data_IF_723821766839
#
_entry.id   IF_723821766839
#
_cell.length_a   1.000
_cell.length_b   1.000
_cell.length_c   1.000
_cell.angle_alpha   90.00
_cell.angle_beta   90.00
_cell.angle_gamma   90.00
#
_symmetry.space_group_name_H-M   'P 1'
#
loop_
_entity.id
_entity.type
_entity.pdbx_description
1 polymer ?
#
# COMPACT_ATOMS: atom_id res chain seq x y z
N UNK A 1 -17.85 -4.58 -16.15
CA UNK A 1 -18.81 -4.35 -15.27
C UNK A 1 -18.01 -3.47 -14.61
N UNK A 2 -19.47 -2.39 -13.95
CA UNK A 2 -19.12 -1.68 -13.17
C UNK A 2 -18.81 -2.26 -11.86
N UNK A 3 -18.39 -1.59 -10.72
CA UNK A 3 -18.16 -2.17 -9.68
C UNK A 3 -18.43 -0.79 -8.64
N UNK A 4 -19.02 -1.04 -7.59
CA UNK A 4 -19.09 -0.28 -6.79
C UNK A 4 -17.85 -0.61 -5.48
N UNK A 5 -17.10 0.69 -5.01
CA UNK A 5 -15.86 0.52 -4.02
C UNK A 5 -15.61 1.63 -3.09
N UNK A 6 -15.24 1.11 -2.14
CA UNK A 6 -14.83 2.39 -1.13
C UNK A 6 -13.62 3.21 -1.59
N UNK A 7 -13.71 4.34 -1.56
CA UNK A 7 -12.63 5.58 -1.95
C UNK A 7 -11.42 4.56 -2.05
N UNK A 8 -11.02 4.32 -0.38
CA UNK A 8 -9.74 3.34 -0.05
C UNK A 8 -9.55 2.36 -0.86
N UNK A 9 -10.25 1.32 -0.64
CA UNK A 9 -10.66 0.09 -1.61
C UNK A 9 -9.84 0.43 -3.66
N UNK A 10 -10.55 1.91 -3.74
CA UNK A 10 -10.28 1.94 -5.24
C UNK A 10 -9.02 2.56 -5.78
N UNK A 11 -8.40 3.36 -4.12
CA UNK A 11 -7.18 3.75 -4.54
C UNK A 11 -6.00 2.44 -4.06
N UNK A 12 -6.23 1.19 -3.49
CA UNK A 12 -5.12 0.66 -3.55
C UNK A 12 -5.48 0.00 -4.93
N UNK A 13 -6.87 -0.35 -4.86
CA UNK A 13 -6.63 -1.20 -6.51
C UNK A 13 -6.40 -0.52 -7.87
N UNK A 14 -6.69 0.45 -7.50
CA UNK A 14 -5.41 1.41 -8.80
C UNK A 14 -4.15 1.56 -8.54
N UNK A 15 -3.42 1.51 -7.43
CA UNK A 15 -2.25 1.05 -7.68
C UNK A 15 -1.66 0.08 -7.99
N UNK A 16 -2.13 -1.37 -7.61
CA UNK A 16 -2.28 -2.87 -7.80
C UNK A 16 -1.93 -2.70 -9.74
N UNK A 17 -3.30 -2.20 -10.49
CA UNK A 17 -3.71 -1.81 -11.71
C UNK A 17 -2.44 -1.39 -12.03
N UNK A 18 -1.78 0.13 -11.89
CA UNK A 18 -0.70 0.27 -11.89
C UNK A 18 0.63 0.02 -11.89
N UNK A 19 0.56 -1.26 -11.79
CA UNK A 19 1.57 -2.29 -11.22
C UNK A 19 2.96 -1.99 -9.98
N UNK A 20 1.99 -1.40 -8.77
CA UNK A 20 2.89 -1.38 -7.58
C UNK A 20 2.92 -2.62 -7.35
N UNK A 21 4.41 -2.78 -6.66
CA UNK A 21 4.74 -4.21 -6.46
C UNK A 21 4.96 -4.81 -4.88
N UNK A 22 5.07 -3.38 -4.54
CA UNK A 22 5.82 -3.39 -2.73
C UNK A 22 4.70 -2.89 -2.36
N UNK A 23 4.22 -2.90 -1.13
CA UNK A 23 3.45 -2.10 -0.33
C UNK A 23 3.75 -2.23 1.02
N UNK A 24 4.50 -1.06 1.84
CA UNK A 24 4.93 -0.60 3.26
C UNK A 24 3.77 0.05 4.39
N UNK A 25 3.58 -0.84 5.16
CA UNK A 25 2.32 0.80 6.00
C UNK A 25 2.56 0.11 7.11
N UNK A 26 2.09 1.00 8.32
CA UNK A 26 2.16 0.98 9.41
C UNK A 26 -0.09 1.41 9.71
N UNK A 27 -0.59 0.47 10.62
CA UNK A 27 -2.10 0.94 10.52
C UNK A 27 -2.34 2.11 11.65
N UNK A 28 -3.40 3.46 10.81
CA UNK A 28 -3.84 4.27 11.54
C UNK A 28 -4.99 4.69 10.95
N UNK A 29 -6.02 4.51 11.77
CA UNK A 29 -7.27 5.06 11.16
C UNK A 29 -7.33 6.70 10.72
N UNK A 30 -7.93 6.66 9.37
CA UNK A 30 -8.93 6.17 8.24
C UNK A 30 -8.33 5.52 7.19
N UNK A 31 -7.17 5.34 7.38
CA UNK A 31 -6.27 4.63 6.31
C UNK A 31 -6.58 3.00 6.31
N UNK A 32 -7.09 1.90 7.19
CA UNK A 32 -6.61 0.88 7.79
C UNK A 32 -7.64 -0.44 7.03
N UNK A 33 -8.08 0.56 5.74
CA UNK A 33 -9.09 -0.60 4.47
C UNK A 33 -7.77 -0.35 3.54
N UNK A 34 -6.54 0.23 3.00
CA UNK A 34 -5.72 0.54 2.13
C UNK A 34 -5.16 -0.97 2.82
N UNK A 35 -4.08 -0.90 3.62
CA UNK A 35 -3.64 -2.04 3.89
C UNK A 35 -4.06 -3.07 4.06
N UNK A 36 -5.46 -3.18 4.76
CA UNK A 36 -6.20 -4.49 4.62
C UNK A 36 -6.42 -4.96 2.98
N UNK A 37 -6.74 -4.16 1.96
CA UNK A 37 -6.65 -4.32 0.48
C UNK A 37 -5.74 -4.55 -0.11
N UNK A 38 -4.63 -4.13 0.22
CA UNK A 38 -3.08 -4.58 0.01
C UNK A 38 -2.44 -5.85 0.36
N UNK A 39 -2.87 -5.99 1.49
CA UNK A 39 -2.24 -7.34 2.20
C UNK A 39 -3.11 -8.29 1.52
N UNK A 40 -4.40 -8.25 1.05
CA UNK A 40 -4.79 -9.51 0.48
C UNK A 40 -4.94 -9.10 -0.68
N UNK A 41 -4.55 -8.33 -1.57
CA UNK A 41 -4.84 -8.78 -2.94
C UNK A 41 -3.56 -7.99 -3.72
N UNK A 42 -2.24 -7.56 -3.04
CA UNK A 42 -0.91 -7.26 -3.63
C UNK A 42 -0.25 -8.61 -3.61
N UNK A 43 -0.25 -9.84 -3.05
CA UNK A 43 0.92 -10.75 -2.97
C UNK A 43 -0.40 -11.50 -4.41
N UNK A 44 -1.71 -11.78 -4.37
CA UNK A 44 -2.32 -12.47 -5.41
C UNK A 44 -1.81 -11.86 -7.09
N UNK A 45 -1.08 -10.77 -6.89
CA UNK A 45 -0.52 -9.82 -8.14
C UNK A 45 1.11 -9.88 -8.11
N UNK A 46 1.49 -10.67 -7.57
CA UNK A 46 2.84 -10.85 -7.59
C UNK A 46 3.84 -10.04 -6.86
N UNK A 47 3.45 -8.86 -6.16
CA UNK A 47 3.63 -8.10 -5.10
C UNK A 47 4.09 -8.37 -3.58
N UNK A 48 4.48 -8.28 -2.69
CA UNK A 48 4.89 -8.02 -1.79
C UNK A 48 3.95 -6.78 -0.72
N UNK A 49 3.37 -7.46 0.43
CA UNK A 49 2.80 -6.27 0.95
C UNK A 49 3.50 -7.01 3.00
N UNK A 50 4.53 -5.82 3.35
CA UNK A 50 4.75 -5.63 4.36
C UNK A 50 4.49 -4.59 5.93
N UNK A 51 4.09 -4.90 7.05
CA UNK A 51 3.52 -4.14 7.97
C UNK A 51 4.71 -3.77 8.24
N UNK A 52 4.53 -1.95 8.41
CA UNK A 52 5.85 -1.43 9.37
C UNK A 52 6.06 -1.30 10.73
N UNK A 53 6.90 -0.91 11.27
CA UNK A 53 6.84 -0.76 12.93
C UNK A 53 6.12 0.32 13.24
N UNK A 54 6.32 1.44 11.87
CA UNK A 54 5.99 2.87 12.21
C UNK A 54 6.21 3.18 10.87
N UNK A 55 5.35 4.92 10.55
CA UNK A 55 5.11 5.61 9.34
C UNK A 55 6.74 5.73 9.03
N UNK A 56 7.54 6.22 9.62
CA UNK A 56 8.81 6.68 9.81
C UNK A 56 9.48 5.32 8.63
N UNK A 57 9.38 4.27 9.38
CA UNK A 57 9.94 2.83 9.09
C UNK A 57 9.52 2.85 7.40
N UNK A 58 8.82 2.89 7.28
CA UNK A 58 7.88 2.63 5.76
C UNK A 58 8.22 3.25 5.12
N UNK A 59 8.24 4.90 4.88
CA UNK A 59 8.79 5.81 4.29
C UNK A 59 9.84 5.57 3.72
N UNK A 60 10.92 4.96 4.65
CA UNK A 60 12.19 4.47 4.28
C UNK A 60 12.71 3.22 3.77
N UNK A 61 11.40 2.23 4.00
CA UNK A 61 11.57 1.31 3.26
C UNK A 61 11.04 1.79 2.02
N UNK A 62 10.14 2.29 1.70
CA UNK A 62 9.52 2.92 0.68
C UNK A 62 11.02 3.50 -0.37
N UNK A 63 11.81 4.44 0.18
CA UNK A 63 12.60 4.88 -0.72
C UNK A 63 13.80 4.18 -1.00
N UNK A 64 14.11 2.57 0.16
CA UNK A 64 15.45 2.07 -0.51
C UNK A 64 14.46 0.95 -1.65
N UNK A 65 13.21 0.75 -1.35
CA UNK A 65 12.70 -0.04 -2.67
C UNK A 65 12.48 0.84 -3.82
N UNK A 66 12.46 2.04 -3.75
CA UNK A 66 11.76 2.78 -5.19
C UNK A 66 13.24 2.77 -5.63
N UNK A 67 14.32 3.30 -5.20
CA UNK A 67 15.73 3.64 -5.44
C UNK A 67 16.14 2.02 -6.46
N UNK A 68 15.63 0.71 -5.74
CA UNK A 68 16.42 -0.12 -6.86
C UNK A 68 15.18 -0.90 -8.37
N UNK A 69 14.60 0.67 -8.27
CA UNK A 69 13.65 0.22 -9.67
C UNK A 69 12.47 -0.18 -9.59
N UNK A 70 11.81 -0.24 -8.45
CA UNK A 70 10.78 -0.97 -8.01
C UNK A 70 9.48 -0.21 -7.63
N UNK A 71 8.04 -0.21 -8.55
CA UNK A 71 7.22 0.81 -8.12
C UNK A 71 6.58 0.05 -6.71
N UNK A 72 6.77 1.30 -5.54
CA UNK A 72 6.53 0.98 -4.44
C UNK A 72 5.60 2.07 -3.39
N UNK A 73 4.71 2.01 -3.14
CA UNK A 73 4.08 3.02 -2.29
C UNK A 73 3.45 2.25 -0.50
N UNK A 74 3.48 3.46 0.09
CA UNK A 74 3.00 3.67 1.14
C UNK A 74 1.38 4.35 1.52
N UNK A 75 0.81 3.95 2.69
CA UNK A 75 -0.33 5.29 3.16
C UNK A 75 -0.20 5.43 4.17
N UNK A 76 -0.62 6.38 4.72
CA UNK A 76 -0.42 6.76 6.48
C UNK A 76 -2.01 7.96 6.36
N UNK A 77 -2.07 8.14 7.78
CA UNK A 77 -3.14 9.90 8.18
C UNK A 77 -2.56 10.37 8.96
N UNK A 78 -2.98 11.43 9.00
CA UNK A 78 -2.20 13.11 9.65
C UNK A 78 -1.11 12.78 11.27
N UNK A 79 -0.87 11.78 11.69
CA UNK A 79 -0.21 11.72 12.98
C UNK A 79 1.17 11.17 12.22
N UNK A 80 1.17 10.42 11.04
CA UNK A 80 1.81 9.12 10.57
C UNK A 80 2.59 10.09 9.48
#
# INVERSE_FOLDING_TARGET
MKELMAGNEAAAEAAIRSGCKIYFGYPITPQNEIPAYMAEHLPKNGGVFLQSESELAAINMVIGASASGVRVMTSSSSPG
#
